data_IF_765816149505
#
_entry.id   IF_765816149505
#
_cell.length_a   1.000
_cell.length_b   1.000
_cell.length_c   1.000
_cell.angle_alpha   90.00
_cell.angle_beta   90.00
_cell.angle_gamma   90.00
#
_symmetry.space_group_name_H-M   'P 1'
#
loop_
_entity.id
_entity.type
_entity.pdbx_description
1 polymer ?
#
# COMPACT_ATOMS: atom_id res chain seq x y z
N UNK A 1 49.23 -2.57 46.55
CA UNK A 1 48.35 -3.72 46.50
C UNK A 1 49.08 -4.82 45.75
N UNK A 2 49.26 -5.85 46.46
CA UNK A 2 50.16 -6.94 45.57
C UNK A 2 48.65 -8.16 45.45
N UNK A 3 49.04 -8.89 44.58
CA UNK A 3 48.41 -10.05 44.73
C UNK A 3 48.74 -11.06 43.62
N UNK A 4 49.38 -11.97 43.92
CA UNK A 4 49.93 -12.99 43.58
C UNK A 4 49.81 -13.78 42.56
N UNK A 5 49.78 -14.45 41.33
CA UNK A 5 49.47 -16.07 41.00
C UNK A 5 50.60 -16.65 41.36
N UNK A 6 50.08 -18.00 41.75
CA UNK A 6 50.63 -19.31 42.31
C UNK A 6 51.03 -19.60 41.21
N UNK A 7 51.80 -21.24 41.36
CA UNK A 7 52.45 -21.78 40.19
C UNK A 7 51.70 -23.08 40.44
N UNK A 8 51.80 -24.77 39.05
CA UNK A 8 51.40 -25.34 39.54
C UNK A 8 50.27 -26.46 38.43
N UNK A 9 50.02 -26.54 36.98
CA UNK A 9 49.36 -27.31 36.58
C UNK A 9 50.02 -27.61 35.22
N UNK A 10 50.37 -28.81 35.06
CA UNK A 10 50.43 -30.14 34.96
C UNK A 10 51.37 -30.94 34.91
N UNK A 11 52.00 -31.83 35.58
CA UNK A 11 52.96 -32.75 35.04
C UNK A 11 52.20 -34.42 35.55
N UNK A 12 52.27 -35.23 34.71
CA UNK A 12 51.91 -36.68 35.18
C UNK A 12 51.03 -37.26 33.53
N UNK A 13 51.31 -37.46 32.85
CA UNK A 13 50.90 -38.82 31.83
C UNK A 13 51.03 -39.67 33.04
N UNK A 14 49.76 -40.52 33.05
CA UNK A 14 50.06 -41.99 33.46
C UNK A 14 48.78 -42.53 33.85
N UNK A 15 47.83 -43.29 32.83
CA UNK A 15 46.79 -44.65 33.27
C UNK A 15 46.01 -44.38 31.75
N UNK A 16 46.42 -45.78 30.66
CA UNK A 16 45.69 -46.12 30.39
C UNK A 16 45.50 -47.32 30.07
N UNK A 17 44.82 -48.60 31.39
CA UNK A 17 44.77 -50.31 31.05
C UNK A 17 44.24 -50.28 29.53
N UNK A 18 44.96 -51.39 29.48
CA UNK A 18 45.13 -52.20 28.34
C UNK A 18 43.47 -53.00 28.82
N UNK A 19 42.31 -52.95 28.24
CA UNK A 19 41.33 -54.06 27.69
C UNK A 19 41.06 -54.79 26.54
N UNK A 20 41.27 -55.84 25.91
CA UNK A 20 41.51 -56.24 25.13
C UNK A 20 40.25 -57.50 25.36
N UNK A 21 39.75 -57.60 24.24
CA UNK A 21 38.59 -58.71 24.11
C UNK A 21 36.73 -58.37 24.51
N UNK A 22 36.09 -58.50 23.58
CA UNK A 22 35.76 -59.78 22.33
C UNK A 22 35.21 -59.13 21.43
N UNK A 23 35.28 -60.40 20.01
CA UNK A 23 34.61 -59.90 19.20
C UNK A 23 33.65 -60.75 19.17
N UNK A 24 32.36 -60.59 18.74
CA UNK A 24 31.18 -61.40 18.87
C UNK A 24 31.11 -61.23 17.38
N UNK A 25 30.54 -62.18 16.72
CA UNK A 25 30.06 -62.14 15.06
C UNK A 25 28.97 -61.48 14.36
N UNK A 26 29.52 -60.94 13.13
CA UNK A 26 28.97 -59.85 12.62
C UNK A 26 27.37 -60.74 11.94
N UNK A 27 26.59 -59.56 11.70
CA UNK A 27 25.94 -59.75 10.31
C UNK A 27 26.70 -58.71 9.16
N UNK A 28 26.67 -59.95 8.08
CA UNK A 28 27.22 -58.99 6.73
C UNK A 28 26.88 -57.71 6.30
N UNK A 29 27.45 -57.25 5.49
CA UNK A 29 27.22 -55.86 4.59
C UNK A 29 26.04 -56.17 3.44
N UNK A 30 24.49 -55.54 4.16
CA UNK A 30 23.59 -55.51 3.82
C UNK A 30 24.07 -54.50 2.59
N UNK A 31 23.00 -54.20 1.35
CA UNK A 31 23.12 -52.85 0.77
C UNK A 31 22.59 -51.99 1.55
N UNK A 32 23.70 -51.19 1.33
CA UNK A 32 23.59 -49.89 1.89
C UNK A 32 22.22 -48.89 1.78
N UNK A 33 21.36 -49.10 1.84
CA UNK A 33 20.33 -47.79 2.22
C UNK A 33 21.55 -46.75 2.26
N UNK A 34 21.34 -46.18 1.32
CA UNK A 34 22.43 -44.75 1.31
C UNK A 34 21.12 -43.58 1.78
N UNK A 35 20.65 -43.39 3.08
CA UNK A 35 20.02 -42.77 3.42
C UNK A 35 20.66 -41.39 3.56
N UNK A 36 21.81 -41.62 3.10
CA UNK A 36 22.02 -39.61 3.69
C UNK A 36 21.69 -38.47 2.31
N UNK A 37 20.34 -38.52 2.43
CA UNK A 37 19.80 -37.69 1.42
C UNK A 37 19.92 -36.34 2.42
N UNK A 38 21.06 -35.72 2.28
CA UNK A 38 21.32 -34.43 2.62
C UNK A 38 20.67 -33.18 1.79
N UNK A 39 19.72 -32.66 2.75
CA UNK A 39 19.35 -31.43 1.87
C UNK A 39 20.04 -30.41 1.98
N UNK A 40 20.71 -30.48 0.87
CA UNK A 40 21.93 -29.00 0.56
C UNK A 40 20.58 -28.03 0.60
N UNK A 41 20.81 -26.61 0.69
CA UNK A 41 19.81 -26.01 0.77
C UNK A 41 20.27 -25.23 -0.63
N UNK A 42 19.52 -25.11 -1.72
CA UNK A 42 19.66 -24.34 -2.90
C UNK A 42 21.12 -23.23 -2.80
N UNK A 43 21.66 -23.19 -3.55
CA UNK A 43 22.99 -21.89 -3.33
C UNK A 43 22.20 -20.52 -3.30
N UNK A 44 22.37 -19.82 -2.21
CA UNK A 44 21.88 -18.47 -1.96
C UNK A 44 22.33 -17.56 -3.65
N UNK A 45 21.25 -17.02 -3.66
CA UNK A 45 21.24 -16.47 -5.13
C UNK A 45 22.22 -15.30 -5.16
N UNK A 46 23.04 -15.09 -5.75
CA UNK A 46 24.09 -13.74 -6.30
C UNK A 46 23.29 -12.32 -5.34
N UNK A 47 24.26 -11.98 -4.67
CA UNK A 47 24.17 -10.66 -4.09
C UNK A 47 23.98 -9.73 -5.27
N UNK A 48 23.11 -9.07 -5.42
CA UNK A 48 22.72 -7.77 -6.17
C UNK A 48 23.71 -6.82 -6.55
N UNK A 49 24.26 -6.82 -7.63
CA UNK A 49 25.90 -6.21 -7.48
C UNK A 49 25.10 -4.39 -7.68
N UNK A 50 26.25 -3.74 -6.87
CA UNK A 50 25.41 -2.36 -7.19
C UNK A 50 25.51 -1.84 -8.53
N UNK A 51 24.10 -1.94 -8.40
CA UNK A 51 23.62 -0.54 -9.94
C UNK A 51 24.48 0.40 -10.47
N UNK A 52 25.28 0.84 -10.92
CA UNK A 52 25.56 2.08 -11.02
C UNK A 52 24.28 2.85 -11.86
N UNK A 53 23.12 3.78 -11.20
CA UNK A 53 22.00 4.31 -11.81
C UNK A 53 22.44 5.68 -12.57
N UNK A 54 22.17 6.12 -13.67
CA UNK A 54 21.96 7.20 -15.11
C UNK A 54 21.15 8.18 -13.75
N UNK A 55 21.79 9.58 -13.60
CA UNK A 55 21.61 10.51 -13.30
C UNK A 55 20.10 10.87 -14.40
N UNK A 56 19.48 10.16 -14.96
CA UNK A 56 18.53 10.48 -16.31
C UNK A 56 17.19 10.56 -15.04
N UNK A 57 16.88 11.60 -15.59
CA UNK A 57 15.46 11.78 -14.70
C UNK A 57 14.05 11.17 -16.19
N UNK A 58 13.95 10.28 -15.57
CA UNK A 58 12.36 9.58 -16.21
C UNK A 58 11.61 9.02 -15.31
N UNK A 59 10.79 9.75 -14.45
CA UNK A 59 9.91 9.38 -13.57
C UNK A 59 9.48 7.69 -13.63
N UNK A 60 9.78 7.26 -12.57
CA UNK A 60 8.05 6.06 -12.69
C UNK A 60 7.80 5.26 -11.02
N UNK A 61 6.30 5.19 -11.28
CA UNK A 61 5.64 4.43 -9.69
C UNK A 61 6.15 3.36 -9.62
N UNK A 62 6.92 3.14 -8.41
CA UNK A 62 7.23 1.85 -7.92
C UNK A 62 6.22 1.31 -7.03
N UNK A 63 6.05 -0.16 -6.10
CA UNK A 63 5.21 -0.75 -5.45
C UNK A 63 6.19 -1.50 -5.29
N UNK A 64 6.24 -2.02 -3.46
CA UNK A 64 6.84 -2.93 -2.86
C UNK A 64 6.30 -2.87 -1.57
N UNK A 65 5.52 -3.93 -1.34
CA UNK A 65 4.79 -4.96 -0.13
C UNK A 65 3.42 -4.30 0.48
N UNK A 66 2.55 -3.07 -0.61
CA UNK A 66 1.59 -2.61 -0.61
C UNK A 66 1.84 -1.80 -0.96
N UNK A 67 2.96 -0.54 -0.90
CA UNK A 67 3.55 1.22 -0.62
C UNK A 67 3.83 1.11 -1.89
N UNK A 68 3.59 2.28 -2.45
CA UNK A 68 3.82 3.30 -3.84
C UNK A 68 4.56 4.26 -3.52
N UNK A 69 5.62 4.21 -4.12
CA UNK A 69 6.68 5.20 -3.98
C UNK A 69 7.13 5.73 -5.70
N UNK A 70 7.53 7.11 -5.69
CA UNK A 70 7.74 7.41 -7.18
C UNK A 70 9.25 7.71 -6.68
N UNK A 71 10.63 7.39 -7.99
CA UNK A 71 11.38 7.47 -8.26
C UNK A 71 11.97 8.05 -9.61
N UNK A 72 13.00 8.56 -9.50
CA UNK A 72 13.84 9.63 -10.37
C UNK A 72 13.65 8.60 -11.59
N UNK A 73 14.06 7.36 -11.60
CA UNK A 73 14.17 6.64 -13.06
C UNK A 73 13.67 5.58 -12.60
N UNK A 74 14.12 4.47 -13.52
CA UNK A 74 13.69 3.06 -13.05
C UNK A 74 14.74 2.34 -12.78
N UNK A 75 16.17 2.84 -13.25
CA UNK A 75 17.28 1.87 -12.41
C UNK A 75 17.38 2.29 -10.83
N UNK A 76 16.91 3.11 -10.59
CA UNK A 76 16.76 3.76 -8.88
C UNK A 76 15.37 2.99 -8.32
N UNK A 77 14.46 2.38 -9.34
CA UNK A 77 13.27 1.67 -8.54
C UNK A 77 13.89 0.22 -8.45
N UNK A 78 14.19 -0.21 -9.77
CA UNK A 78 14.78 -1.50 -9.49
C UNK A 78 15.86 -1.58 -8.36
N UNK A 79 16.89 -0.70 -8.29
CA UNK A 79 17.92 -0.91 -6.99
C UNK A 79 17.07 -1.44 -5.59
N UNK A 80 16.74 0.05 -5.26
CA UNK A 80 15.65 -0.55 -4.04
C UNK A 80 14.65 -1.42 -3.57
N UNK A 81 14.62 -2.05 -5.15
CA UNK A 81 13.69 -3.52 -5.14
C UNK A 81 12.32 -3.31 -5.64
N UNK A 82 11.53 -1.61 -5.91
CA UNK A 82 10.49 -1.56 -6.07
C UNK A 82 9.96 -2.09 -7.31
N UNK A 83 8.93 -2.47 -7.50
CA UNK A 83 8.40 -3.39 -9.02
C UNK A 83 7.49 -1.98 -9.46
N UNK A 84 8.11 -1.67 -10.81
CA UNK A 84 7.44 -0.98 -11.89
C UNK A 84 6.00 -0.96 -12.48
N UNK A 85 5.10 -0.07 -11.57
CA UNK A 85 4.06 -0.66 -12.29
C UNK A 85 3.24 0.42 -12.98
N UNK A 86 4.14 1.73 -13.10
CA UNK A 86 3.32 2.74 -14.49
C UNK A 86 4.57 3.62 -14.34
N UNK A 87 4.76 3.97 -15.64
CA UNK A 87 5.28 5.28 -15.96
C UNK A 87 4.92 6.70 -15.22
N UNK A 88 6.17 7.67 -15.08
CA UNK A 88 5.27 8.75 -14.33
C UNK A 88 5.37 8.50 -12.79
N UNK A 89 5.45 9.59 -12.19
CA UNK A 89 5.05 9.97 -10.69
C UNK A 89 4.10 8.88 -10.45
N UNK A 90 3.87 8.50 -8.96
CA UNK A 90 2.81 7.57 -7.73
C UNK A 90 2.07 8.90 -7.78
N UNK A 91 0.85 8.93 -8.40
CA UNK A 91 -0.27 9.70 -8.46
C UNK A 91 -1.81 9.65 -8.23
N UNK A 92 -2.63 9.72 -7.58
CA UNK A 92 -4.10 9.76 -8.36
C UNK A 92 -4.40 10.60 -9.54
N UNK A 93 -3.67 10.68 -10.75
CA UNK A 93 -3.77 10.91 -11.76
C UNK A 93 -4.08 10.01 -12.82
N UNK A 94 -4.67 10.48 -13.35
CA UNK A 94 -4.88 9.37 -15.57
C UNK A 94 -3.79 8.53 -15.39
N UNK A 95 -3.41 7.41 -15.09
CA UNK A 95 -2.48 7.09 -15.84
C UNK A 95 -2.42 7.31 -16.85
N UNK A 96 -1.08 6.02 -17.68
CA UNK A 96 -0.48 6.46 -18.97
C UNK A 96 -2.19 6.54 -19.96
N UNK A 97 -2.88 5.93 -19.80
CA UNK A 97 -4.40 6.64 -20.91
C UNK A 97 -4.75 7.57 -19.83
N UNK A 98 -5.68 8.62 -20.39
CA UNK A 98 -6.73 9.27 -20.34
C UNK A 98 -7.71 8.33 -20.84
N UNK A 99 -8.33 8.51 -20.31
CA UNK A 99 -10.16 7.68 -20.58
C UNK A 99 -10.63 8.01 -21.71
N UNK A 100 -10.09 6.78 -23.17
CA UNK A 100 -10.58 7.56 -24.55
C UNK A 100 -11.61 8.75 -24.48
N UNK A 101 -10.99 10.28 -24.65
CA UNK A 101 -11.71 10.95 -25.13
C UNK A 101 -13.95 10.99 -25.34
N UNK A 102 -14.07 10.93 -24.33
CA UNK A 102 -15.37 10.84 -24.98
C UNK A 102 -15.66 11.14 -26.59
N UNK A 103 -16.54 10.49 -27.72
CA UNK A 103 -16.50 10.91 -28.78
C UNK A 103 -17.16 12.27 -28.89
N UNK A 104 -16.26 13.15 -29.19
CA UNK A 104 -16.99 13.91 -30.05
C UNK A 104 -18.36 14.11 -30.34
N UNK A 105 -19.56 14.25 -29.84
CA UNK A 105 -20.68 14.20 -30.04
C UNK A 105 -20.99 15.14 -31.05
N UNK A 106 -21.29 14.71 -32.13
CA UNK A 106 -21.81 15.52 -33.34
C UNK A 106 -23.27 15.73 -33.71
N UNK A 107 -24.26 15.31 -32.68
CA UNK A 107 -25.43 15.56 -31.78
C UNK A 107 -25.71 16.54 -30.72
N UNK A 108 -24.25 17.33 -30.96
CA UNK A 108 -24.98 18.54 -29.56
C UNK A 108 -25.27 19.56 -30.60
N UNK A 109 -26.46 20.26 -30.46
CA UNK A 109 -27.21 21.16 -31.17
C UNK A 109 -26.08 22.60 -30.85
N UNK A 110 -25.36 23.37 -31.40
CA UNK A 110 -25.06 24.53 -31.88
C UNK A 110 -25.55 25.86 -31.33
N UNK A 111 -26.01 25.39 -29.50
CA UNK A 111 -26.19 26.46 -28.97
C UNK A 111 -26.38 28.45 -29.74
N UNK A 112 -25.62 28.44 -30.76
CA UNK A 112 -25.19 30.18 -30.99
C UNK A 112 -26.51 30.51 -31.72
N UNK A 113 -27.75 29.67 -31.73
CA UNK A 113 -29.08 30.31 -32.73
C UNK A 113 -29.65 30.88 -31.76
N UNK A 114 -30.73 31.82 -32.03
CA UNK A 114 -31.69 32.44 -31.28
C UNK A 114 -33.09 31.87 -31.41
N UNK A 115 -33.45 30.75 -30.72
CA UNK A 115 -34.55 29.80 -30.12
C UNK A 115 -34.10 28.40 -29.58
N UNK A 116 -34.29 28.55 -28.18
CA UNK A 116 -34.27 27.88 -27.29
C UNK A 116 -35.74 26.80 -26.95
N UNK A 117 -35.91 25.92 -27.06
CA UNK A 117 -37.39 25.10 -26.89
C UNK A 117 -37.13 25.60 -25.16
N UNK A 118 -38.39 25.59 -24.40
CA UNK A 118 -38.49 25.85 -23.06
C UNK A 118 -38.15 24.54 -22.47
N UNK A 119 -36.47 23.94 -22.04
CA UNK A 119 -36.22 23.28 -21.35
C UNK A 119 -36.87 23.54 -19.72
N UNK A 120 -37.99 22.16 -19.41
CA UNK A 120 -38.16 22.20 -17.62
C UNK A 120 -36.91 22.45 -17.23
N UNK A 121 -36.90 23.44 -16.58
CA UNK A 121 -35.20 23.05 -15.47
C UNK A 121 -35.77 22.03 -14.50
N UNK A 122 -34.15 21.70 -15.08
CA UNK A 122 -34.05 20.42 -14.13
C UNK A 122 -34.14 21.47 -12.76
N UNK A 123 -34.77 20.13 -11.52
CA UNK A 123 -34.49 21.17 -10.54
C UNK A 123 -33.43 20.72 -9.77
N UNK A 124 -33.32 22.14 -9.51
CA UNK A 124 -31.75 22.15 -8.94
C UNK A 124 -30.91 21.66 -7.77
N UNK A 125 -30.10 20.80 -8.47
CA UNK A 125 -29.16 19.99 -7.35
C UNK A 125 -28.78 21.00 -6.29
N UNK A 126 -29.38 21.27 -4.99
CA UNK A 126 -28.73 21.93 -4.30
C UNK A 126 -27.13 21.92 -4.26
N UNK A 127 -26.36 23.42 -4.80
CA UNK A 127 -25.05 23.50 -5.13
C UNK A 127 -24.42 23.57 -3.65
N UNK A 128 -23.59 22.99 -3.44
CA UNK A 128 -22.74 23.11 -1.96
C UNK A 128 -22.45 24.65 -1.90
N UNK A 129 -23.42 25.22 -1.08
CA UNK A 129 -23.46 26.55 -0.48
C UNK A 129 -21.89 27.03 0.21
N UNK A 130 -21.25 27.82 -0.54
CA UNK A 130 -20.40 28.26 0.61
C UNK A 130 -20.84 28.80 1.39
N UNK A 131 -19.95 28.65 2.73
CA UNK A 131 -20.45 29.04 4.15
C UNK A 131 -20.09 30.27 4.13
N UNK A 132 -21.17 31.22 4.24
CA UNK A 132 -21.54 32.49 4.91
C UNK A 132 -22.62 33.37 4.39
N UNK A 133 -24.16 33.09 4.46
CA UNK A 133 -25.13 33.85 4.44
C UNK A 133 -26.52 33.76 4.90
N UNK A 134 -26.97 35.21 5.73
CA UNK A 134 -28.16 34.47 5.98
C UNK A 134 -29.16 34.03 5.59
N UNK A 135 -29.51 32.81 6.35
CA UNK A 135 -30.49 31.72 6.13
C UNK A 135 -32.05 32.64 6.27
N UNK A 136 -32.86 31.78 5.20
CA UNK A 136 -34.02 31.92 5.08
C UNK A 136 -34.59 31.85 7.12
N UNK A 137 -35.67 31.84 7.58
CA UNK A 137 -36.43 31.20 7.88
C UNK A 137 -37.70 30.25 7.75
N UNK A 138 -37.20 29.44 6.62
CA UNK A 138 -38.03 28.91 5.96
C UNK A 138 -38.08 27.19 6.57
N UNK A 139 -39.14 26.67 7.12
CA UNK A 139 -39.14 25.54 7.34
C UNK A 139 -39.14 24.38 6.31
N UNK A 140 -37.90 23.56 5.84
CA UNK A 140 -37.95 22.63 4.46
C UNK A 140 -37.25 21.64 5.45
N UNK A 141 -37.04 20.92 6.24
CA UNK A 141 -36.39 19.98 7.57
C UNK A 141 -35.68 19.24 6.62
N UNK A 142 -34.53 18.70 6.89
CA UNK A 142 -33.41 17.93 6.52
C UNK A 142 -32.74 17.28 7.69
N UNK A 143 -32.19 15.84 6.83
CA UNK A 143 -31.12 15.38 7.84
C UNK A 143 -30.10 15.54 7.65
N UNK A 144 -29.34 15.75 7.72
CA UNK A 144 -27.79 16.45 8.34
C UNK A 144 -26.77 15.41 8.96
N UNK A 145 -25.44 14.95 8.64
CA UNK A 145 -24.38 14.16 9.23
C UNK A 145 -23.30 14.66 9.01
N UNK A 146 -22.73 14.72 10.01
CA UNK A 146 -21.21 15.28 9.92
C UNK A 146 -21.15 14.37 10.92
N UNK A 147 -19.85 13.27 10.44
CA UNK A 147 -19.06 12.47 10.64
C UNK A 147 -20.20 11.40 11.81
N UNK A 148 -20.03 10.44 13.18
CA UNK A 148 -21.00 9.77 13.24
C UNK A 148 -22.38 10.46 14.04
N UNK A 149 -22.40 11.58 13.65
CA UNK A 149 -23.92 12.40 14.12
C UNK A 149 -24.31 12.41 13.04
N UNK A 150 -26.19 12.31 13.40
CA UNK A 150 -26.96 12.39 12.59
C UNK A 150 -27.92 13.77 13.07
N UNK A 151 -28.51 14.72 12.89
CA UNK A 151 -29.47 15.90 13.30
C UNK A 151 -30.50 16.12 11.89
N UNK A 152 -31.24 16.65 12.32
CA UNK A 152 -32.57 16.74 11.50
C UNK A 152 -32.69 18.75 12.01
N UNK A 153 -32.45 19.59 10.32
CA UNK A 153 -32.00 20.61 10.34
C UNK A 153 -33.56 21.57 10.03
N UNK A 154 -33.77 22.52 10.49
CA UNK A 154 -35.03 23.13 9.76
C UNK A 154 -35.08 23.12 8.29
N UNK A 155 -33.87 23.57 7.84
CA UNK A 155 -33.31 23.61 6.59
C UNK A 155 -32.44 23.27 5.81
N UNK A 156 -32.14 23.26 4.66
CA UNK A 156 -30.56 22.82 4.54
C UNK A 156 -29.51 23.84 4.27
N UNK A 157 -29.96 25.31 4.48
CA UNK A 157 -29.10 26.41 4.97
C UNK A 157 -28.26 26.37 6.07
N UNK A 158 -29.14 26.19 7.61
CA UNK A 158 -28.87 25.66 8.64
C UNK A 158 -27.73 24.70 8.64
N UNK A 159 -29.01 23.52 8.08
CA UNK A 159 -27.42 22.08 8.26
C UNK A 159 -26.02 22.74 7.68
N UNK A 160 -26.00 23.34 6.45
CA UNK A 160 -24.81 23.85 6.09
C UNK A 160 -23.85 24.74 6.71
N UNK A 161 -24.66 25.86 7.29
CA UNK A 161 -24.33 26.93 8.13
C UNK A 161 -23.90 26.19 9.19
N UNK A 162 -24.36 25.28 10.07
CA UNK A 162 -23.82 24.44 10.77
C UNK A 162 -22.50 23.15 10.45
N UNK A 163 -22.55 23.73 9.48
CA UNK A 163 -21.46 22.39 8.72
C UNK A 163 -21.88 20.68 8.58
N UNK A 164 -23.17 20.50 8.64
CA UNK A 164 -23.93 18.99 8.81
C UNK A 164 -23.67 18.89 6.68
N UNK A 165 -23.32 17.79 6.44
CA UNK A 165 -23.87 17.19 5.24
C UNK A 165 -25.32 16.92 4.88
N UNK A 166 -26.07 17.44 4.10
CA UNK A 166 -27.56 16.99 3.92
C UNK A 166 -27.26 15.53 3.20
N UNK A 167 -28.30 14.55 3.75
CA UNK A 167 -28.18 13.25 3.64
C UNK A 167 -29.64 12.73 2.97
N UNK A 168 -30.65 13.25 3.41
CA UNK A 168 -32.37 12.85 3.20
C UNK A 168 -32.81 14.38 3.23
N UNK A 169 -34.34 14.46 2.58
CA UNK A 169 -34.77 15.29 2.87
C UNK A 169 -35.44 14.25 3.76
N UNK A 170 -36.39 15.56 4.57
CA UNK A 170 -37.14 15.30 6.20
C UNK A 170 -36.39 15.29 6.82
N UNK A 171 -36.69 15.05 8.23
CA UNK A 171 -35.89 14.48 9.52
C UNK A 171 -35.33 13.47 9.30
N UNK A 172 -34.08 13.00 10.25
CA UNK A 172 -33.68 12.08 10.25
C UNK A 172 -34.37 10.64 10.87
N UNK A 173 -34.65 9.29 10.38
CA UNK A 173 -35.37 8.51 10.93
C UNK A 173 -34.12 7.90 12.28
N UNK A 174 -34.90 7.59 13.06
CA UNK A 174 -34.00 6.82 14.60
C UNK A 174 -33.99 5.37 14.14
#
# INVERSE_FOLDING_TARGET
>A
MVSSFGPKRLAFFLLIPLLSGCVEGGPGPGPGFGGGGGYYPPPRPPRPEPQMCTMEYRPVCGERGGRRETFGNACQARERGFRIISTGECGRGPGPFPPPGRPDRPDRPDWGGPGRPDRPGRPDRPGRPEQSGACTREYRPVCGQRGPQTQTFPNACEAANSGFRVVSPGECRR
#
